data_IF_796707919297
#
_entry.id   IF_796707919297
#
_cell.length_a   1.000
_cell.length_b   1.000
_cell.length_c   1.000
_cell.angle_alpha   90.00
_cell.angle_beta   90.00
_cell.angle_gamma   90.00
#
_symmetry.space_group_name_H-M   'P 1'
#
loop_
_entity.id
_entity.type
_entity.pdbx_description
1 polymer ?
#
# COMPACT_ATOMS: atom_id res chain seq x y z
N UNK A 1 15.99 7.71 20.51
CA UNK A 1 15.77 8.76 20.96
C UNK A 1 15.46 9.42 20.40
N UNK A 2 14.77 10.12 21.09
CA UNK A 2 14.08 11.34 20.44
C UNK A 2 14.68 12.76 20.90
N UNK A 3 14.47 14.07 20.15
CA UNK A 3 15.13 15.43 20.34
C UNK A 3 13.84 15.84 21.96
N UNK A 4 14.35 16.68 22.47
CA UNK A 4 13.76 17.32 23.34
C UNK A 4 12.77 18.12 23.03
N UNK A 5 10.97 18.21 23.41
CA UNK A 5 10.06 18.73 22.84
C UNK A 5 10.68 20.50 23.07
N UNK A 6 10.23 21.53 21.89
CA UNK A 6 10.30 22.97 21.71
C UNK A 6 10.90 24.28 21.45
N UNK A 7 12.61 23.32 21.45
CA UNK A 7 13.67 23.74 21.16
C UNK A 7 14.56 23.59 19.88
N UNK A 8 14.28 24.47 18.43
CA UNK A 8 14.89 24.22 17.45
C UNK A 8 16.12 24.57 17.75
N UNK A 9 17.56 23.84 17.58
CA UNK A 9 18.94 23.97 18.27
C UNK A 9 19.71 23.54 18.89
N UNK A 10 18.91 23.15 20.15
CA UNK A 10 19.42 22.59 21.04
C UNK A 10 18.93 21.28 21.60
N UNK A 11 19.63 20.07 21.16
CA UNK A 11 19.13 19.40 21.51
C UNK A 11 20.10 18.42 22.69
N UNK A 12 19.81 19.09 23.81
CA UNK A 12 20.28 18.12 25.16
C UNK A 12 19.61 16.51 25.23
N UNK A 13 20.35 15.80 24.92
CA UNK A 13 20.29 14.91 24.85
C UNK A 13 20.43 13.67 25.71
N UNK A 14 20.96 14.55 26.82
CA UNK A 14 21.14 13.72 27.72
C UNK A 14 20.82 14.56 29.21
N UNK A 15 19.72 14.64 29.49
CA UNK A 15 19.30 14.70 31.44
C UNK A 15 19.62 13.53 32.36
N UNK A 16 20.97 13.55 32.07
CA UNK A 16 21.44 12.34 33.28
C UNK A 16 21.70 12.49 34.66
N UNK A 17 21.28 13.93 34.83
CA UNK A 17 21.01 14.49 36.37
C UNK A 17 20.08 14.47 36.50
N UNK A 18 19.12 14.53 35.88
CA UNK A 18 17.62 14.47 36.43
C UNK A 18 17.11 13.25 37.35
N UNK A 19 16.68 13.60 38.69
CA UNK A 19 16.27 12.40 39.31
C UNK A 19 14.48 11.99 38.94
N UNK A 20 13.86 13.12 38.23
CA UNK A 20 12.64 12.92 37.42
C UNK A 20 12.83 13.44 36.36
N UNK A 21 11.89 12.90 35.27
CA UNK A 21 11.53 13.08 34.28
C UNK A 21 10.40 14.25 33.79
N UNK A 22 11.01 15.15 33.19
CA UNK A 22 10.08 16.46 32.92
C UNK A 22 10.01 16.47 31.84
N UNK A 23 8.74 17.17 31.02
CA UNK A 23 7.61 17.07 29.98
C UNK A 23 9.22 17.88 29.27
N UNK A 24 10.07 18.82 29.45
CA UNK A 24 11.10 18.87 28.40
C UNK A 24 12.31 18.45 27.98
N UNK A 25 11.88 16.71 29.15
CA UNK A 25 13.34 15.82 28.89
C UNK A 25 13.56 15.19 27.85
N UNK A 26 14.51 14.79 26.88
CA UNK A 26 14.19 13.74 26.06
C UNK A 26 13.50 12.43 25.80
N UNK A 27 12.78 11.92 25.10
CA UNK A 27 12.32 10.72 25.51
C UNK A 27 13.09 9.43 25.00
N UNK A 28 13.04 8.76 26.57
CA UNK A 28 14.37 7.38 26.41
C UNK A 28 13.49 6.58 26.78
N UNK A 29 13.10 5.48 26.13
CA UNK A 29 11.97 4.54 26.71
C UNK A 29 12.58 3.31 26.18
N UNK A 30 12.96 2.51 27.32
CA UNK A 30 13.26 1.14 26.45
C UNK A 30 11.83 0.10 26.60
N UNK A 31 11.86 -0.40 25.02
CA UNK A 31 10.96 -1.59 25.14
C UNK A 31 11.73 -2.82 25.01
N UNK A 32 10.67 -3.68 25.58
CA UNK A 32 10.63 -5.09 25.83
C UNK A 32 10.47 -5.72 24.41
N UNK A 33 11.61 -6.00 23.97
CA UNK A 33 12.06 -6.86 22.75
C UNK A 33 12.16 -8.18 23.03
N UNK A 34 11.85 -9.36 22.59
CA UNK A 34 11.93 -11.05 22.97
C UNK A 34 13.05 -10.68 21.93
N UNK A 35 13.35 -10.12 20.85
CA UNK A 35 14.60 -10.13 19.74
C UNK A 35 15.44 -8.79 19.35
N UNK A 36 16.54 -8.38 19.05
CA UNK A 36 17.12 -7.02 18.20
C UNK A 36 16.70 -6.63 17.79
N UNK A 37 16.29 -5.55 18.06
CA UNK A 37 15.60 -4.76 17.15
C UNK A 37 15.78 -3.46 16.70
N UNK A 38 16.31 -3.55 15.28
CA UNK A 38 16.24 -2.11 14.40
C UNK A 38 14.87 -1.73 14.16
N UNK A 39 14.58 -0.27 14.29
CA UNK A 39 13.66 0.44 14.03
C UNK A 39 13.47 0.89 12.50
N UNK A 40 13.21 0.93 11.58
CA UNK A 40 13.07 1.14 10.29
C UNK A 40 11.69 2.52 10.00
N UNK A 41 10.90 1.98 10.37
CA UNK A 41 9.60 3.20 9.45
C UNK A 41 8.93 3.27 10.67
N UNK A 42 7.78 4.02 10.63
CA UNK A 42 6.77 4.44 11.32
C UNK A 42 5.71 5.24 10.15
N UNK A 43 4.65 4.91 11.17
CA UNK A 43 3.06 5.69 10.59
C UNK A 43 2.28 5.94 11.55
N UNK A 44 1.53 7.24 11.57
CA UNK A 44 1.06 8.00 12.03
C UNK A 44 -0.09 7.18 12.33
N UNK A 45 -0.75 7.03 13.67
CA UNK A 45 -2.29 6.85 13.83
C UNK A 45 -2.94 7.41 14.79
N UNK A 46 -4.44 7.49 15.12
CA UNK A 46 -5.06 8.56 16.23
C UNK A 46 -4.61 8.16 17.43
N UNK A 47 -4.18 7.03 17.29
CA UNK A 47 -3.67 6.40 18.98
C UNK A 47 -2.06 6.62 19.24
N UNK A 48 -1.76 6.99 18.55
CA UNK A 48 0.02 7.05 18.53
C UNK A 48 0.94 6.68 17.51
N UNK A 49 1.66 6.45 17.54
CA UNK A 49 3.05 6.18 16.27
C UNK A 49 3.05 4.52 16.40
N UNK A 50 2.78 4.15 15.22
CA UNK A 50 3.20 2.44 15.07
C UNK A 50 4.74 2.71 14.58
N UNK A 51 5.37 2.03 14.93
CA UNK A 51 6.72 1.70 14.31
C UNK A 51 7.21 0.09 14.04
N UNK A 52 8.14 0.15 13.04
CA UNK A 52 8.11 -0.89 12.28
C UNK A 52 9.51 -1.16 13.12
N UNK A 53 10.11 -2.46 12.93
CA UNK A 53 11.30 -3.32 12.45
C UNK A 53 11.15 -4.64 11.74
N UNK A 54 12.20 -5.13 11.46
CA UNK A 54 12.37 -5.91 10.46
C UNK A 54 11.14 -7.24 11.37
N UNK A 55 11.33 -7.84 12.35
CA UNK A 55 10.63 -8.70 12.48
C UNK A 55 8.92 -8.60 13.94
N UNK A 56 8.98 -7.01 14.03
CA UNK A 56 8.27 -6.66 15.13
C UNK A 56 7.94 -5.61 14.78
N UNK A 57 6.48 -4.94 15.60
CA UNK A 57 5.78 -3.67 15.67
C UNK A 57 5.50 -3.14 17.03
N UNK A 58 5.45 -1.89 16.81
CA UNK A 58 5.47 -1.36 18.48
C UNK A 58 4.53 -0.27 18.21
N UNK A 59 3.55 0.24 19.53
CA UNK A 59 3.03 1.21 19.25
C UNK A 59 3.44 2.42 20.68
N UNK A 60 4.22 3.69 19.62
CA UNK A 60 4.87 4.32 21.05
C UNK A 60 3.30 5.18 21.26
N UNK A 61 2.81 5.78 22.02
CA UNK A 61 1.79 6.21 23.03
C UNK A 61 2.26 6.68 23.46
N UNK A 62 1.45 8.21 24.29
CA UNK A 62 1.37 8.71 25.36
C UNK A 62 -0.03 8.44 26.33
N UNK A 63 -0.51 8.80 27.34
CA UNK A 63 -1.55 8.85 28.10
C UNK A 63 -2.23 10.71 27.64
N UNK A 64 -0.84 11.13 28.05
CA UNK A 64 -1.85 12.51 27.91
C UNK A 64 -2.51 12.66 26.82
N UNK A 65 -2.99 13.77 26.15
CA UNK A 65 -3.15 14.77 24.91
C UNK A 65 -2.08 15.08 24.04
N UNK A 66 -1.49 15.81 25.09
CA UNK A 66 0.15 16.15 24.38
C UNK A 66 1.01 15.01 24.85
N UNK A 67 2.05 14.59 23.77
CA UNK A 67 3.17 13.82 24.00
C UNK A 67 4.17 13.91 25.22
N UNK A 68 4.35 13.60 25.55
CA UNK A 68 5.28 13.64 26.96
C UNK A 68 6.06 12.88 27.57
N UNK A 69 7.12 12.79 27.54
CA UNK A 69 8.52 11.94 27.75
C UNK A 69 8.07 10.87 28.99
N UNK A 70 7.61 11.65 30.22
CA UNK A 70 7.06 11.07 31.27
C UNK A 70 6.04 9.80 30.98
N UNK A 71 4.85 10.00 30.49
CA UNK A 71 4.04 9.33 30.08
C UNK A 71 3.57 8.47 28.64
N UNK A 72 5.44 8.59 27.91
CA UNK A 72 5.02 8.17 26.91
C UNK A 72 5.22 6.48 27.03
N UNK A 73 4.87 5.55 26.51
CA UNK A 73 5.05 4.33 26.00
C UNK A 73 5.51 3.51 24.87
N UNK A 74 6.19 2.60 24.95
CA UNK A 74 6.55 1.98 23.65
C UNK A 74 6.01 0.35 23.83
N UNK A 75 5.50 0.03 23.23
CA UNK A 75 4.23 -1.47 23.54
C UNK A 75 4.56 -1.95 22.04
N UNK A 76 5.15 -3.36 22.56
CA UNK A 76 4.82 -4.52 21.33
C UNK A 76 3.50 -4.76 21.16
N UNK A 77 3.52 -4.62 19.40
CA UNK A 77 2.00 -4.98 18.99
C UNK A 77 2.17 -6.27 18.50
N UNK A 78 2.70 -6.40 17.64
CA UNK A 78 2.54 -7.45 16.83
C UNK A 78 4.21 -8.48 16.22
N UNK A 79 4.10 -9.49 16.09
CA UNK A 79 4.93 -10.09 15.95
C UNK A 79 5.43 -10.56 14.56
N UNK A 80 5.52 -9.95 13.63
CA UNK A 80 5.33 -10.08 12.12
C UNK A 80 6.72 -9.74 11.56
N UNK A 81 6.49 -10.28 10.36
CA UNK A 81 8.24 -9.48 9.26
C UNK A 81 8.02 -8.94 8.70
N UNK A 82 8.76 -7.51 8.19
CA UNK A 82 8.43 -6.59 7.41
C UNK A 82 9.72 -6.05 6.41
N UNK A 83 8.63 -5.96 5.24
CA UNK A 83 10.10 -5.31 4.26
C UNK A 83 10.29 -4.14 4.59
N UNK A 84 12.05 -3.97 4.78
CA UNK A 84 12.42 -2.77 4.98
C UNK A 84 12.55 -1.35 4.18
N UNK A 85 12.54 -2.37 2.62
CA UNK A 85 12.45 -1.54 1.84
C UNK A 85 11.09 -0.68 1.22
N UNK A 86 10.32 -0.90 1.68
CA UNK A 86 8.81 -0.08 1.63
C UNK A 86 8.27 0.25 2.68
N UNK A 87 8.23 1.69 3.09
CA UNK A 87 7.31 2.49 3.86
C UNK A 87 5.85 1.79 3.81
N UNK A 88 5.40 1.35 5.45
CA UNK A 88 4.02 0.93 5.13
C UNK A 88 2.92 2.24 4.89
N UNK A 89 1.76 1.91 4.45
CA UNK A 89 0.82 2.23 4.42
C UNK A 89 -0.28 2.64 4.37
N UNK A 90 -1.15 4.06 4.72
CA UNK A 90 -2.70 4.15 5.53
C UNK A 90 -3.43 3.49 4.56
N UNK A 91 -4.54 2.61 4.77
CA UNK A 91 -5.50 2.37 3.93
C UNK A 91 -6.83 3.45 5.03
N UNK A 92 -6.69 4.29 5.88
CA UNK A 92 -7.58 5.10 6.37
C UNK A 92 -7.68 4.93 7.61
N UNK A 93 -8.35 3.84 8.15
CA UNK A 93 -8.79 3.30 9.40
C UNK A 93 -7.38 2.13 9.60
N UNK A 94 -7.16 1.25 8.95
CA UNK A 94 -6.07 0.19 8.73
C UNK A 94 -4.53 0.71 8.42
N UNK A 95 -3.47 0.14 8.79
CA UNK A 95 -2.31 0.26 8.13
C UNK A 95 -1.75 -1.26 7.26
N UNK A 96 -1.55 -0.93 6.17
CA UNK A 96 -0.89 -2.38 5.70
C UNK A 96 0.51 -2.07 5.55
N UNK A 97 0.96 -3.00 5.15
CA UNK A 97 2.31 -3.29 5.06
C UNK A 97 3.01 -4.80 4.24
N UNK A 98 4.29 -4.51 3.33
CA UNK A 98 4.35 -6.34 2.68
C UNK A 98 5.68 -6.89 3.94
N UNK A 99 5.16 -8.02 3.71
CA UNK A 99 6.62 -8.89 4.42
C UNK A 99 7.22 -9.62 3.49
N UNK A 100 8.29 -9.72 3.20
CA UNK A 100 9.25 -10.62 2.49
C UNK A 100 9.90 -12.00 2.60
N UNK A 101 9.27 -12.19 3.79
CA UNK A 101 10.57 -13.83 4.66
C UNK A 101 10.11 -14.80 3.87
N UNK A 102 9.01 -14.85 2.91
CA UNK A 102 9.02 -16.01 2.41
C UNK A 102 9.27 -15.87 0.99
N UNK A 103 8.85 -17.44 0.24
CA UNK A 103 9.07 -17.12 -1.47
C UNK A 103 8.60 -16.06 -2.13
N UNK A 104 7.45 -15.80 -1.66
CA UNK A 104 6.76 -14.60 -1.83
C UNK A 104 6.24 -13.29 -1.03
N UNK A 105 5.93 -12.56 -1.46
CA UNK A 105 6.08 -11.27 -0.90
C UNK A 105 4.40 -11.78 -0.27
N UNK A 106 3.62 -10.82 1.20
CA UNK A 106 2.66 -10.94 1.68
C UNK A 106 2.06 -9.78 1.83
N UNK A 107 0.63 -8.86 1.54
CA UNK A 107 0.28 -8.27 1.88
C UNK A 107 -0.61 -8.65 3.26
N UNK A 108 -0.07 -7.86 3.98
CA UNK A 108 -0.91 -7.54 5.01
C UNK A 108 -1.62 -6.37 5.86
N UNK A 109 -2.25 -6.51 6.64
CA UNK A 109 -3.43 -5.01 7.17
C UNK A 109 -3.53 -5.74 8.70
N UNK A 110 -2.79 -4.22 9.63
CA UNK A 110 -3.19 -4.47 10.42
C UNK A 110 -4.43 -3.57 11.07
N UNK A 111 -5.11 -3.96 11.41
CA UNK A 111 -6.94 -3.13 11.99
C UNK A 111 -6.88 -3.04 13.24
N UNK A 112 -7.54 -2.10 14.16
CA UNK A 112 -8.13 -1.91 15.25
C UNK A 112 -7.41 -1.86 16.07
N UNK A 113 -6.08 -1.08 15.81
CA UNK A 113 -4.51 -0.95 16.64
C UNK A 113 -4.96 0.23 17.95
N UNK A 114 -5.05 -0.15 18.90
CA UNK A 114 -5.50 0.58 20.27
C UNK A 114 -4.48 0.53 21.25
N UNK A 115 -4.03 1.62 22.09
CA UNK A 115 -3.22 1.32 23.52
C UNK A 115 -3.31 0.19 23.70
N UNK A 116 -4.17 -0.68 24.38
CA UNK A 116 -4.19 -1.61 25.27
C UNK A 116 -4.84 -3.11 24.79
N UNK A 117 -5.34 -3.08 23.36
CA UNK A 117 -5.56 -4.42 22.86
C UNK A 117 -4.38 -4.72 21.57
N UNK A 118 -4.36 -5.68 21.70
CA UNK A 118 -3.16 -6.35 20.36
C UNK A 118 -4.39 -6.10 19.10
N UNK A 119 -4.09 -5.89 17.79
CA UNK A 119 -4.32 -5.40 16.68
C UNK A 119 -4.80 -6.52 16.13
N UNK A 120 -5.26 -6.54 14.80
CA UNK A 120 -6.07 -7.66 13.87
C UNK A 120 -4.82 -7.60 12.93
N UNK A 121 -4.29 -8.46 12.72
CA UNK A 121 -3.91 -8.05 11.54
C UNK A 121 -3.81 -9.80 10.75
N UNK A 122 -4.22 -9.23 9.15
CA UNK A 122 -4.62 -10.34 8.68
C UNK A 122 -3.94 -10.44 7.20
N UNK A 123 -3.75 -11.34 6.68
CA UNK A 123 -2.85 -11.59 5.83
C UNK A 123 -3.99 -11.48 4.31
N UNK A 124 -3.64 -10.21 3.89
CA UNK A 124 -4.88 -10.27 2.73
C UNK A 124 -4.55 -11.01 1.40
N UNK A 125 -3.02 -11.32 1.01
CA UNK A 125 -3.05 -11.99 -0.20
C UNK A 125 -2.77 -13.58 0.03
N UNK A 126 -3.47 -14.18 1.40
CA UNK A 126 -3.18 -15.55 1.60
C UNK A 126 -4.37 -16.31 0.63
N UNK A 127 -5.24 -15.43 -0.92
CA UNK A 127 -6.15 -16.48 -1.25
C UNK A 127 -5.35 -16.35 -2.44
N UNK A 128 -4.24 -15.62 -2.84
CA UNK A 128 -3.17 -15.69 -4.14
C UNK A 128 -1.51 -15.91 -3.66
N UNK A 129 -1.24 -17.02 -2.85
CA UNK A 129 -0.09 -16.47 -2.23
C UNK A 129 0.96 -16.54 -2.75
N UNK A 130 0.53 -17.10 -4.33
CA UNK A 130 2.17 -16.73 -5.20
C UNK A 130 1.94 -16.09 -6.35
N UNK A 131 1.14 -14.46 -5.94
CA UNK A 131 0.90 -13.20 -7.12
C UNK A 131 2.20 -12.39 -6.72
N UNK A 132 2.54 -11.93 -5.29
CA UNK A 132 2.92 -10.85 -5.40
C UNK A 132 4.37 -11.83 -5.32
N UNK A 133 5.12 -11.21 -6.17
CA UNK A 133 6.73 -11.58 -6.76
C UNK A 133 7.67 -11.32 -4.97
N UNK A 134 8.74 -12.26 -5.02
CA UNK A 134 9.56 -11.85 -3.88
C UNK A 134 10.69 -10.55 -4.32
N UNK A 135 10.81 -9.56 -3.36
CA UNK A 135 11.49 -8.50 -3.86
C UNK A 135 11.06 -7.27 -4.71
N UNK A 136 9.53 -7.37 -3.97
CA UNK A 136 8.71 -5.65 -4.27
C UNK A 136 9.36 -4.88 -3.80
N UNK A 137 9.30 -3.48 -4.13
CA UNK A 137 10.28 -2.54 -3.48
C UNK A 137 9.29 -1.14 -4.12
N UNK A 138 8.14 -1.15 -4.31
CA UNK A 138 6.92 -0.01 -4.55
C UNK A 138 5.74 -0.53 -4.40
N UNK A 139 5.02 0.45 -3.47
CA UNK A 139 3.76 0.37 -3.00
C UNK A 139 3.41 1.78 -3.14
N UNK A 140 2.17 2.04 -3.50
CA UNK A 140 1.56 3.01 -3.67
C UNK A 140 -0.24 2.94 -2.93
N UNK A 141 -0.80 3.79 -2.94
CA UNK A 141 -1.90 3.60 -2.66
C UNK A 141 -3.01 5.07 -2.85
N UNK A 142 -4.31 4.26 -3.80
CA UNK A 142 -5.61 5.39 -3.92
C UNK A 142 -6.45 5.33 -2.88
N UNK A 143 -6.81 6.03 -1.78
CA UNK A 143 -7.70 6.19 -1.06
C UNK A 143 -9.13 6.46 -1.57
N UNK A 144 -8.74 7.15 -2.31
CA UNK A 144 -10.16 7.67 -3.43
C UNK A 144 -11.04 6.54 -4.03
N UNK A 145 -10.05 5.77 -4.70
CA UNK A 145 -10.19 3.98 -5.31
C UNK A 145 -10.38 3.43 -4.40
N UNK A 146 -9.93 3.33 -3.33
CA UNK A 146 -10.09 1.78 -2.53
C UNK A 146 -9.20 1.19 -2.87
N UNK A 147 -7.92 1.62 -3.80
CA UNK A 147 -6.46 0.29 -4.57
C UNK A 147 -5.56 0.80 -3.53
N UNK A 148 -4.79 -0.33 -3.81
CA UNK A 148 -3.32 -0.26 -3.23
C UNK A 148 -2.75 -0.97 -4.65
N UNK A 149 -1.84 -0.65 -4.97
CA UNK A 149 -0.77 -0.73 -6.35
C UNK A 149 0.55 -1.18 -5.39
N UNK A 150 1.03 -2.26 -5.91
CA UNK A 150 2.78 -3.42 -5.43
C UNK A 150 3.02 -3.35 -7.37
N UNK A 151 4.46 -2.71 -6.84
CA UNK A 151 5.67 -2.93 -8.12
C UNK A 151 6.80 -3.38 -7.91
N UNK A 152 7.57 -3.73 -8.62
CA UNK A 152 8.91 -3.94 -8.52
C UNK A 152 10.00 -3.13 -9.47
N UNK A 153 10.82 -2.58 -9.16
CA UNK A 153 11.76 -1.92 -10.01
C UNK A 153 11.91 -3.15 -10.94
N UNK A 154 12.20 -2.12 -12.23
CA UNK A 154 12.45 -2.59 -14.01
C UNK A 154 11.30 -3.72 -13.85
N UNK A 155 10.69 -3.86 -13.69
CA UNK A 155 9.16 -4.91 -13.94
C UNK A 155 8.34 -3.81 -14.81
N UNK A 156 7.92 -4.85 -15.71
CA UNK A 156 6.74 -4.49 -16.30
C UNK A 156 5.30 -4.69 -15.76
N UNK A 157 5.03 -5.51 -14.45
CA UNK A 157 4.02 -6.13 -14.03
C UNK A 157 3.40 -4.92 -12.55
N UNK A 158 2.43 -4.66 -12.76
CA UNK A 158 1.93 -3.83 -11.16
C UNK A 158 0.86 -5.17 -10.69
N UNK A 159 0.94 -5.14 -9.74
CA UNK A 159 -0.22 -5.39 -8.83
C UNK A 159 -1.19 -5.04 -8.15
N UNK A 160 -2.34 -5.03 -8.39
CA UNK A 160 -3.56 -4.27 -7.83
C UNK A 160 -4.36 -5.28 -6.45
N UNK A 161 -3.89 -4.85 -5.55
CA UNK A 161 -5.23 -5.28 -4.68
C UNK A 161 -6.66 -3.79 -4.46
N UNK A 162 -8.20 -4.05 -4.74
CA UNK A 162 -9.24 -3.44 -4.51
C UNK A 162 -9.45 -3.75 -3.29
N UNK A 163 -10.59 -2.66 -2.79
CA UNK A 163 -11.20 -3.33 -1.40
C UNK A 163 -12.47 -2.04 -1.37
N UNK A 164 -13.79 -2.89 -0.59
CA UNK A 164 -14.44 -1.69 -0.53
C UNK A 164 -15.03 -2.59 0.65
N UNK A 165 -15.01 -1.53 1.49
CA UNK A 165 -15.42 -1.59 2.85
C UNK A 165 -16.60 -0.06 3.23
N UNK A 166 -17.17 -1.23 4.00
CA UNK A 166 -19.09 -0.71 4.56
C UNK A 166 -18.71 -0.57 6.28
N UNK A 167 -18.73 0.84 6.65
CA UNK A 167 -18.16 1.09 7.87
C UNK A 167 -16.81 0.45 8.15
N UNK A 168 -16.67 -0.21 9.10
CA UNK A 168 -15.68 -0.97 9.83
C UNK A 168 -15.52 -2.45 8.83
N UNK A 169 -16.13 -3.30 8.35
CA UNK A 169 -16.15 -4.10 7.48
C UNK A 169 -16.48 -4.46 5.97
N UNK A 170 -15.05 -5.19 6.02
CA UNK A 170 -14.42 -5.35 4.20
C UNK A 170 -15.29 -6.04 3.60
N UNK A 171 -16.29 -5.54 2.46
CA UNK A 171 -17.60 -6.51 2.18
C UNK A 171 -16.65 -7.03 0.86
N UNK A 172 -15.91 -6.82 0.27
CA UNK A 172 -14.80 -7.15 -1.38
C UNK A 172 -13.59 -6.87 -1.42
N UNK A 173 -13.32 -7.69 -1.55
CA UNK A 173 -11.77 -7.20 -1.81
C UNK A 173 -11.31 -8.53 -3.15
N UNK A 174 -10.87 -7.39 -4.24
CA UNK A 174 -9.93 -8.33 -5.83
C UNK A 174 -8.73 -8.07 -5.65
N UNK A 175 -7.95 -8.80 -6.72
CA UNK A 175 -6.17 -9.20 -6.62
C UNK A 175 -6.61 -9.06 -7.94
N UNK A 176 -5.53 -7.99 -8.85
CA UNK A 176 -5.71 -7.73 -10.68
C UNK A 176 -4.20 -7.59 -10.76
N UNK A 177 -3.79 -7.23 -11.89
CA UNK A 177 -2.58 -7.43 -12.56
C UNK A 177 -2.57 -6.76 -13.90
N UNK A 178 -1.84 -5.35 -13.66
CA UNK A 178 -1.50 -4.43 -14.64
C UNK A 178 -0.30 -5.09 -15.79
N UNK A 179 -0.23 -5.35 -17.05
CA UNK A 179 1.05 -5.59 -17.44
C UNK A 179 1.29 -3.95 -18.17
N UNK A 180 2.25 -3.17 -18.57
CA UNK A 180 2.43 -2.17 -19.26
C UNK A 180 3.94 -2.48 -20.34
N UNK A 181 4.05 -1.45 -21.19
CA UNK A 181 5.00 -1.90 -22.05
C UNK A 181 6.57 -1.56 -21.77
N UNK A 182 6.80 -1.08 -20.57
CA UNK A 182 8.18 -0.87 -20.61
C UNK A 182 7.87 -1.32 -18.71
N UNK A 183 9.44 -1.60 -18.17
CA UNK A 183 9.66 -1.90 -16.83
C UNK A 183 9.38 -0.53 -15.98
N UNK A 184 8.81 -0.64 -15.10
CA UNK A 184 8.63 0.67 -13.41
C UNK A 184 10.09 1.17 -12.85
N UNK A 185 10.31 2.24 -12.69
CA UNK A 185 11.11 3.05 -11.78
C UNK A 185 10.43 3.41 -10.82
N UNK A 186 9.44 3.86 -11.35
CA UNK A 186 8.90 4.83 -9.57
C UNK A 186 7.54 4.92 -10.52
N UNK A 187 6.56 4.37 -9.31
CA UNK A 187 5.23 4.74 -8.90
C UNK A 187 4.51 5.51 -7.82
N UNK A 188 3.47 6.58 -8.31
CA UNK A 188 2.55 7.08 -7.39
C UNK A 188 1.32 7.49 -7.86
N UNK A 189 1.02 7.81 -6.70
CA UNK A 189 -1.00 8.29 -6.93
C UNK A 189 -1.30 9.51 -6.72
N UNK A 190 -1.55 10.74 -7.70
CA UNK A 190 -2.26 11.69 -7.25
C UNK A 190 -3.73 11.92 -7.06
N UNK A 191 -4.62 12.41 -6.56
CA UNK A 191 -6.01 12.15 -6.51
C UNK A 191 -6.32 11.05 -7.38
N UNK A 192 -7.18 11.23 -8.45
CA UNK A 192 -7.87 9.78 -9.46
C UNK A 192 -6.43 9.29 -10.15
N UNK A 193 -5.48 9.66 -9.97
CA UNK A 193 -4.95 9.41 -11.46
C UNK A 193 -3.57 8.16 -10.98
N UNK A 194 -3.18 7.70 -11.19
CA UNK A 194 -2.17 6.60 -10.99
C UNK A 194 -0.60 7.05 -12.11
N UNK A 195 0.30 7.60 -11.71
CA UNK A 195 1.27 7.93 -12.60
C UNK A 195 2.68 6.97 -12.33
N UNK A 196 3.35 6.75 -13.53
CA UNK A 196 4.62 5.76 -13.08
C UNK A 196 5.61 6.63 -14.51
N UNK A 197 6.87 6.20 -13.65
CA UNK A 197 7.87 6.60 -14.57
C UNK A 197 8.52 4.74 -15.43
N UNK A 198 8.80 4.89 -16.31
CA UNK A 198 8.88 3.67 -16.95
C UNK A 198 10.62 3.85 -17.26
N UNK A 199 10.92 2.80 -17.76
CA UNK A 199 12.88 2.53 -17.64
C UNK A 199 13.31 3.13 -19.07
N UNK A 200 12.34 3.59 -19.87
CA UNK A 200 12.78 4.85 -20.81
C UNK A 200 12.71 6.68 -20.26
N UNK A 201 12.68 6.82 -19.20
CA UNK A 201 12.09 7.78 -18.81
C UNK A 201 10.99 8.24 -18.96
N UNK A 202 9.95 8.23 -19.48
CA UNK A 202 8.78 8.77 -19.47
C UNK A 202 7.56 8.61 -18.31
N UNK A 203 7.15 9.58 -18.08
CA UNK A 203 6.40 9.80 -17.05
C UNK A 203 4.69 9.38 -17.72
N UNK A 204 4.27 8.70 -17.51
CA UNK A 204 2.70 8.24 -18.12
C UNK A 204 2.04 8.44 -16.62
N UNK A 205 0.34 8.11 -17.44
CA UNK A 205 -0.53 8.25 -16.09
C UNK A 205 -1.63 7.02 -16.88
N UNK A 206 -2.45 6.79 -15.80
CA UNK A 206 -3.71 5.81 -15.85
C UNK A 206 -4.72 6.50 -15.09
N UNK A 207 -5.44 6.90 -15.05
CA UNK A 207 -6.91 7.54 -14.59
C UNK A 207 -7.96 6.09 -13.87
N UNK A 208 -7.95 6.71 -12.84
CA UNK A 208 -8.26 5.31 -11.94
C UNK A 208 -9.78 6.32 -11.51
N UNK A 209 -10.55 5.59 -12.50
CA UNK A 209 -11.94 6.06 -12.76
C UNK A 209 -13.27 4.87 -11.99
N UNK A 210 -14.11 5.19 -11.22
CA UNK A 210 -14.77 4.84 -10.84
C UNK A 210 -16.44 4.91 -11.12
N UNK A 211 -16.64 5.77 -12.05
CA UNK A 211 -17.92 6.24 -12.31
C UNK A 211 -18.33 6.13 -13.80
N UNK A 212 -19.42 5.46 -14.41
CA UNK A 212 -19.80 5.13 -15.37
C UNK A 212 -20.14 6.40 -16.04
N UNK A 213 -20.50 7.67 -15.71
CA UNK A 213 -20.85 8.83 -15.78
C UNK A 213 -19.73 9.85 -16.94
N UNK A 214 -18.33 9.52 -16.54
CA UNK A 214 -17.23 10.35 -17.42
C UNK A 214 -17.24 9.69 -18.69
N UNK A 215 -17.51 10.85 -19.42
CA UNK A 215 -17.32 11.00 -20.86
C UNK A 215 -16.08 10.27 -21.27
N UNK A 216 -14.92 10.40 -20.71
CA UNK A 216 -13.92 10.02 -21.33
C UNK A 216 -13.42 8.71 -20.86
N UNK A 217 -14.30 7.97 -20.36
CA UNK A 217 -14.59 6.30 -19.90
C UNK A 217 -15.04 5.95 -21.53
N UNK A 218 -16.01 6.45 -21.79
CA UNK A 218 -16.99 5.77 -22.97
C UNK A 218 -16.34 5.80 -24.09
N UNK A 219 -15.77 4.97 -25.33
CA UNK A 219 -15.46 4.91 -26.32
C UNK A 219 -16.31 4.71 -27.29
N UNK A 220 -16.59 4.92 -28.70
CA UNK A 220 -17.14 4.55 -29.55
C UNK A 220 -18.44 4.51 -29.66
N UNK A 221 -19.38 5.62 -28.99
CA UNK A 221 -21.09 6.18 -28.70
C UNK A 221 -21.32 4.13 -28.15
N UNK A 222 -20.46 3.62 -27.00
CA UNK A 222 -20.96 2.61 -26.23
C UNK A 222 -21.33 2.88 -25.14
N UNK A 223 -23.00 3.06 -24.57
CA UNK A 223 -23.33 3.70 -23.61
C UNK A 223 -23.23 2.90 -21.81
N UNK A 224 -22.08 2.32 -22.40
CA UNK A 224 -21.14 1.53 -20.75
C UNK A 224 -20.06 1.35 -20.90
N UNK A 225 -19.34 1.32 -19.92
CA UNK A 225 -17.96 0.81 -19.58
C UNK A 225 -17.56 -0.88 -20.02
N UNK A 226 -16.65 -0.64 -20.96
CA UNK A 226 -15.70 -2.11 -21.37
C UNK A 226 -14.50 -2.52 -20.61
N UNK A 227 -15.19 -3.19 -19.38
CA UNK A 227 -14.30 -4.09 -18.65
C UNK A 227 -13.12 -4.84 -19.09
N UNK A 228 -12.35 -4.66 -20.29
CA UNK A 228 -11.33 -5.45 -20.73
C UNK A 228 -10.46 -5.68 -20.33
N UNK A 229 -10.26 -7.15 -19.20
CA UNK A 229 -9.17 -7.57 -18.87
C UNK A 229 -7.38 -8.03 -20.18
N UNK A 230 -8.46 -8.23 -21.02
CA UNK A 230 -7.48 -8.34 -22.22
C UNK A 230 -8.47 -8.00 -23.70
N UNK A 231 -6.88 -7.13 -24.23
CA UNK A 231 -8.17 -6.53 -25.66
C UNK A 231 -6.46 -6.68 -26.35
N UNK A 232 -7.03 -6.64 -27.93
CA UNK A 232 -6.09 -7.45 -29.15
C UNK A 232 -6.52 -6.43 -30.07
N UNK A 233 -5.94 -6.14 -30.85
CA UNK A 233 -5.98 -5.13 -32.38
C UNK A 233 -6.15 -6.34 -33.70
N UNK A 234 -7.75 -6.15 -33.62
CA UNK A 234 -7.35 -7.26 -34.99
C UNK A 234 -7.55 -6.87 -36.28
N UNK A 235 -6.40 -6.72 -36.42
CA UNK A 235 -5.99 -5.85 -37.64
C UNK A 235 -6.38 -7.09 -39.47
N UNK A 236 -6.73 -6.62 -40.42
CA UNK A 236 -7.19 -7.61 -41.66
C UNK A 236 -8.09 -8.27 -41.96
N UNK A 237 -9.56 -7.46 -41.07
CA UNK A 237 -10.83 -7.89 -41.31
C UNK A 237 -11.03 -8.15 -42.79
N UNK A 238 -12.15 -8.68 -43.36
CA UNK A 238 -13.00 -8.45 -44.75
C UNK A 238 -14.11 -8.08 -44.24
N UNK A 239 -14.36 -6.98 -44.18
CA UNK A 239 -16.19 -6.47 -44.26
C UNK A 239 -16.65 -6.76 -45.61
N UNK A 240 -17.93 -7.06 -45.22
CA UNK A 240 -19.23 -7.68 -46.35
C UNK A 240 -20.03 -6.51 -46.35
N UNK A 241 -19.57 -5.28 -47.31
CA UNK A 241 -21.04 -3.95 -46.92
C UNK A 241 -22.38 -4.65 -47.37
N UNK A 242 -22.81 -5.72 -48.03
CA UNK A 242 -23.81 -6.48 -48.16
C UNK A 242 -24.57 -7.11 -47.11
N UNK A 243 -23.69 -7.83 -46.61
CA UNK A 243 -24.22 -8.24 -45.35
C UNK A 243 -24.04 -7.91 -43.82
N UNK A 244 -23.42 -6.34 -44.06
CA UNK A 244 -23.23 -5.69 -43.00
C UNK A 244 -22.64 -6.90 -41.81
N UNK A 245 -21.32 -7.61 -42.42
CA UNK A 245 -20.45 -8.24 -41.39
C UNK A 245 -19.06 -7.92 -41.42
N UNK A 246 -18.28 -8.41 -40.80
CA UNK A 246 -16.28 -8.22 -40.41
C UNK A 246 -16.25 -9.49 -40.04
N UNK A 247 -15.53 -10.12 -40.98
CA UNK A 247 -14.99 -11.37 -40.71
C UNK A 247 -13.14 -11.46 -40.56
N UNK A 248 -12.97 -12.09 -39.33
CA UNK A 248 -11.43 -12.07 -39.12
C UNK A 248 -10.95 -13.25 -39.39
N UNK A 249 -10.17 -13.70 -39.79
CA UNK A 249 -9.24 -15.01 -40.04
C UNK A 249 -8.16 -15.20 -39.46
N UNK A 250 -8.04 -16.06 -38.43
CA UNK A 250 -6.82 -16.79 -37.56
C UNK A 250 -7.14 -15.92 -36.16
N UNK A 251 -8.21 -15.51 -35.56
CA UNK A 251 -8.30 -14.98 -34.11
C UNK A 251 -7.90 -16.05 -33.30
N UNK A 252 -6.65 -15.83 -32.86
CA UNK A 252 -6.26 -16.98 -32.03
C UNK A 252 -7.22 -16.75 -30.63
N UNK A 253 -6.96 -18.26 -30.05
CA UNK A 253 -8.10 -17.90 -28.64
C UNK A 253 -7.72 -16.95 -27.81
N UNK A 254 -8.81 -16.30 -26.96
CA UNK A 254 -8.71 -15.33 -26.23
C UNK A 254 -9.11 -15.82 -25.52
N UNK A 255 -8.13 -16.02 -24.92
CA UNK A 255 -8.45 -16.81 -23.24
C UNK A 255 -9.28 -15.98 -22.24
N UNK A 256 -10.38 -15.60 -21.88
CA UNK A 256 -11.19 -14.84 -21.45
C UNK A 256 -11.16 -15.58 -20.01
N UNK A 257 -10.15 -15.27 -18.93
CA UNK A 257 -10.47 -15.09 -17.66
C UNK A 257 -11.88 -14.67 -17.25
N UNK A 258 -12.51 -15.21 -16.75
CA UNK A 258 -13.59 -15.03 -15.88
C UNK A 258 -13.78 -15.08 -14.40
N UNK A 259 -12.98 -13.99 -13.75
CA UNK A 259 -13.26 -13.75 -12.20
C UNK A 259 -14.53 -13.91 -11.85
#
# INVERSE_FOLDING_TARGET
ILSQAGTLGEPDFFAQTALTVSANDPVDIACSSTFPSELFDGIDINTGLVVFSSNQQFLLSSDDTVFNPDTAKLRSLATNNYNIKIPPISLGTTIAYLDNSGKFSRFNEMANVARETEPNVVEQSRVVPTLIPKDVDLLTVSRENDMVLIGKTDSDEVIGFRYVNVGDKRQQSAWFKWKFNNGLKYHFVINDEYYFLDTDNFLQSVRLVQQESDPSILQNNVDFLLHLDNHTILDGGSHDPVGNTTTFSNVGWLNFCLL
#
